data_IF_740071967574
#
_entry.id   IF_740071967574
#
_cell.length_a   1.000
_cell.length_b   1.000
_cell.length_c   1.000
_cell.angle_alpha   90.00
_cell.angle_beta   90.00
_cell.angle_gamma   90.00
#
_symmetry.space_group_name_H-M   'P 1'
#
loop_
_entity.id
_entity.type
_entity.pdbx_description
1 polymer ?
#
# COMPACT_ATOMS: atom_id res chain seq x y z
N UNK A 1 -29.60 6.29 22.14
CA UNK A 1 -28.42 5.60 21.31
C UNK A 1 -27.34 6.93 22.18
N UNK A 2 -26.49 6.53 22.56
CA UNK A 2 -25.29 7.37 22.58
C UNK A 2 -24.52 7.68 21.30
N UNK A 3 -23.84 9.19 21.17
CA UNK A 3 -23.31 9.36 20.44
C UNK A 3 -21.84 8.53 20.51
N UNK A 4 -21.05 8.00 19.27
CA UNK A 4 -19.64 7.51 19.47
C UNK A 4 -18.74 8.17 18.60
N UNK A 5 -18.95 9.41 18.62
CA UNK A 5 -17.78 10.07 18.49
C UNK A 5 -16.68 10.69 19.20
N UNK A 6 -15.63 10.35 18.99
CA UNK A 6 -14.35 10.57 19.59
C UNK A 6 -13.95 12.27 19.55
N UNK A 7 -13.05 12.43 20.36
CA UNK A 7 -12.66 13.51 20.27
C UNK A 7 -11.25 13.95 19.02
N UNK A 8 -11.09 14.46 18.60
CA UNK A 8 -9.25 14.10 17.65
C UNK A 8 -8.34 14.59 18.25
N UNK A 9 -7.54 13.41 18.34
CA UNK A 9 -6.20 13.39 18.93
C UNK A 9 -4.92 14.01 17.78
N UNK A 10 -4.10 14.21 18.18
CA UNK A 10 -3.24 14.78 16.55
C UNK A 10 -2.19 13.67 17.01
N UNK A 11 -2.46 12.31 16.21
CA UNK A 11 -1.25 11.10 15.92
C UNK A 11 -0.82 11.42 15.03
N UNK A 12 0.75 11.37 15.26
CA UNK A 12 1.68 11.15 14.56
C UNK A 12 1.94 9.67 13.48
N UNK A 13 1.60 10.10 12.47
CA UNK A 13 1.24 8.89 11.17
C UNK A 13 2.50 8.71 10.52
N UNK A 14 3.05 7.02 10.10
CA UNK A 14 4.10 6.91 9.43
C UNK A 14 4.25 7.51 7.74
N UNK A 15 5.19 8.14 7.37
CA UNK A 15 4.85 8.40 6.25
C UNK A 15 4.55 7.09 5.16
N UNK A 16 3.71 7.81 4.16
CA UNK A 16 2.95 6.92 3.25
C UNK A 16 3.04 7.50 1.81
N UNK A 17 3.99 7.17 1.27
CA UNK A 17 4.37 8.26 -0.17
C UNK A 17 3.86 7.36 -1.28
N UNK A 18 3.63 8.19 -2.17
CA UNK A 18 3.76 7.67 -3.83
C UNK A 18 5.04 8.70 -4.32
N UNK A 19 5.80 7.82 -5.42
CA UNK A 19 7.24 8.81 -6.02
C UNK A 19 6.67 8.35 -7.41
N UNK A 20 6.24 8.70 -8.06
CA UNK A 20 6.42 8.42 -9.69
C UNK A 20 7.28 9.76 -11.09
N UNK A 21 7.74 8.91 -11.81
CA UNK A 21 8.41 9.82 -12.93
C UNK A 21 8.95 8.90 -14.10
N UNK A 22 9.49 9.72 -14.82
CA UNK A 22 10.41 8.49 -16.08
C UNK A 22 11.44 8.16 -15.43
N UNK A 23 12.30 7.07 -16.32
CA UNK A 23 13.34 6.21 -15.76
C UNK A 23 14.52 7.21 -15.65
N UNK A 24 15.29 7.09 -14.57
CA UNK A 24 16.84 7.52 -14.29
C UNK A 24 16.11 9.04 -13.59
N UNK A 25 15.24 9.43 -13.28
CA UNK A 25 15.01 10.61 -12.28
C UNK A 25 15.70 10.78 -10.87
N UNK A 26 15.76 9.07 -9.97
CA UNK A 26 16.22 9.10 -8.96
C UNK A 26 15.37 8.19 -8.09
N UNK A 27 14.11 8.12 -8.36
CA UNK A 27 13.03 7.52 -7.53
C UNK A 27 13.94 6.29 -6.04
N UNK A 28 13.87 5.29 -7.16
CA UNK A 28 14.67 4.25 -6.23
C UNK A 28 15.95 5.02 -5.18
N UNK A 29 17.07 5.68 -6.06
CA UNK A 29 17.52 6.15 -5.27
C UNK A 29 17.38 7.08 -3.91
N UNK A 30 16.71 7.55 -4.08
CA UNK A 30 16.10 8.24 -2.81
C UNK A 30 15.44 7.32 -1.71
N UNK A 31 14.21 6.61 -2.27
CA UNK A 31 13.67 5.40 -2.00
C UNK A 31 14.82 4.56 -0.56
N UNK A 32 15.61 4.10 -1.72
CA UNK A 32 16.43 2.99 -0.10
C UNK A 32 17.57 4.10 0.28
N UNK A 33 17.32 5.55 0.58
CA UNK A 33 18.28 6.33 1.29
C UNK A 33 17.15 6.70 2.89
N UNK A 34 15.96 6.10 3.01
CA UNK A 34 15.42 6.33 4.11
C UNK A 34 15.86 5.24 5.44
N UNK A 35 15.69 5.30 6.56
CA UNK A 35 16.08 4.81 7.85
C UNK A 35 15.45 2.86 7.30
N UNK A 36 16.30 1.97 7.44
CA UNK A 36 16.41 0.06 7.26
C UNK A 36 15.50 0.09 6.38
N UNK A 37 15.51 0.52 4.85
CA UNK A 37 14.77 -0.01 4.05
C UNK A 37 14.74 -1.22 3.84
N UNK A 38 13.51 -1.82 3.74
CA UNK A 38 13.19 -3.20 3.29
C UNK A 38 12.68 -2.82 1.66
N UNK A 39 13.53 -3.28 0.47
CA UNK A 39 13.81 -2.86 -1.15
C UNK A 39 12.65 -4.17 -1.53
N UNK A 40 11.46 -4.19 -1.73
CA UNK A 40 10.95 -5.04 -2.68
C UNK A 40 10.73 -4.89 -4.17
N UNK A 41 12.28 -5.43 -4.88
CA UNK A 41 12.68 -4.82 -6.48
C UNK A 41 11.92 -5.65 -7.40
N UNK A 42 10.89 -5.21 -7.76
CA UNK A 42 10.09 -6.11 -8.93
C UNK A 42 10.70 -5.70 -11.02
N UNK A 43 11.58 -5.03 -10.97
CA UNK A 43 12.32 -5.23 -11.87
C UNK A 43 13.88 -5.46 -11.78
N UNK A 44 14.51 -6.24 -10.94
CA UNK A 44 15.75 -6.39 -10.60
C UNK A 44 16.84 -5.23 -11.09
N UNK A 45 16.40 -3.89 -11.01
CA UNK A 45 17.20 -2.91 -11.38
C UNK A 45 18.05 -2.55 -10.03
N UNK A 46 18.16 -3.01 -8.83
CA UNK A 46 18.79 -2.39 -7.60
C UNK A 46 20.13 -3.50 -7.37
N UNK A 47 20.50 -4.37 -8.51
CA UNK A 47 21.65 -5.24 -8.15
C UNK A 47 23.00 -4.52 -8.29
N UNK A 48 23.09 -3.02 -8.75
CA UNK A 48 24.24 -2.80 -9.43
C UNK A 48 24.90 -2.48 -8.03
N UNK A 49 25.92 -1.59 -8.04
CA UNK A 49 26.62 -1.34 -6.66
C UNK A 49 26.63 -0.23 -6.22
N UNK A 50 26.33 0.39 -6.69
CA UNK A 50 25.30 2.02 -6.25
C UNK A 50 24.54 1.64 -5.19
N UNK A 51 23.30 0.92 -5.66
CA UNK A 51 22.21 0.93 -5.24
C UNK A 51 22.46 -0.42 -3.74
N UNK A 52 23.45 -1.41 -3.95
CA UNK A 52 24.31 -1.93 -2.75
C UNK A 52 24.80 -1.31 -1.49
N UNK A 53 25.19 -0.33 -2.06
CA UNK A 53 26.44 0.17 -1.49
C UNK A 53 25.44 1.55 -0.61
N UNK A 54 24.09 1.78 -0.99
CA UNK A 54 22.86 2.30 -0.63
C UNK A 54 22.30 1.70 0.31
N UNK A 55 21.72 0.61 0.30
CA UNK A 55 20.92 -0.16 0.73
C UNK A 55 22.28 -0.41 2.18
N UNK A 56 23.59 -1.01 2.41
CA UNK A 56 24.32 -0.96 3.20
C UNK A 56 24.37 -0.21 4.35
N UNK A 57 24.74 1.29 3.57
CA UNK A 57 25.27 2.23 4.80
C UNK A 57 23.24 2.47 5.28
N UNK A 58 22.37 2.53 4.80
CA UNK A 58 21.41 2.46 5.31
C UNK A 58 20.48 1.26 5.87
N UNK A 59 21.63 0.19 6.39
CA UNK A 59 20.84 -0.93 6.80
C UNK A 59 20.18 -1.91 6.56
N UNK A 60 19.89 -1.32 4.97
CA UNK A 60 18.45 -2.02 4.27
C UNK A 60 18.93 -3.32 3.96
N UNK A 61 17.68 -4.14 3.42
CA UNK A 61 17.49 -5.69 2.53
C UNK A 61 16.87 -5.08 1.46
N UNK A 62 16.90 -6.47 0.57
CA UNK A 62 16.52 -6.28 -0.73
C UNK A 62 15.50 -7.87 -0.60
N UNK A 63 14.58 -7.61 -1.36
CA UNK A 63 13.49 -8.56 -2.07
C UNK A 63 13.26 -8.74 -3.49
N UNK A 64 13.73 -9.39 -4.02
CA UNK A 64 13.30 -9.59 -5.32
C UNK A 64 12.14 -10.71 -6.21
N UNK A 65 11.33 -9.90 -6.65
CA UNK A 65 10.19 -10.61 -7.13
C UNK A 65 9.50 -9.66 -8.00
N UNK A 66 8.71 -10.51 -9.28
CA UNK A 66 8.08 -10.31 -10.00
C UNK A 66 6.69 -11.16 -9.65
N UNK A 67 5.86 -11.58 -8.59
CA UNK A 67 4.80 -11.71 -8.69
C UNK A 67 4.09 -11.42 -7.51
N UNK A 68 2.88 -10.93 -7.67
CA UNK A 68 1.79 -10.18 -6.42
C UNK A 68 1.76 -10.78 -5.19
N UNK A 69 1.69 -12.23 -5.31
CA UNK A 69 1.34 -12.72 -4.32
C UNK A 69 3.09 -13.08 -3.17
N UNK A 70 3.71 -13.18 -3.75
CA UNK A 70 4.88 -12.98 -3.52
C UNK A 70 4.93 -12.49 -2.43
N UNK A 71 4.91 -10.73 -3.13
CA UNK A 71 5.18 -9.79 -2.35
C UNK A 71 3.94 -9.57 -1.31
N UNK A 72 2.82 -9.95 -1.68
CA UNK A 72 1.49 -10.04 -0.55
C UNK A 72 2.00 -10.80 0.68
N UNK A 73 2.73 -11.80 0.66
CA UNK A 73 3.47 -13.02 1.92
C UNK A 73 4.70 -12.01 2.73
N UNK A 74 5.37 -11.39 2.05
CA UNK A 74 6.56 -10.69 2.60
C UNK A 74 5.57 -8.99 3.41
N UNK A 75 4.67 -8.43 2.58
CA UNK A 75 3.91 -7.41 3.34
C UNK A 75 3.30 -8.50 4.82
N UNK A 76 2.95 -9.20 4.83
CA UNK A 76 2.09 -9.91 5.93
C UNK A 76 3.42 -9.98 6.78
N UNK A 77 4.52 -10.71 6.46
CA UNK A 77 5.27 -11.11 7.41
C UNK A 77 5.92 -9.49 8.15
N UNK A 78 6.36 -8.45 6.96
CA UNK A 78 6.64 -7.68 7.51
C UNK A 78 5.27 -6.83 8.93
N UNK A 79 4.09 -7.19 8.69
CA UNK A 79 3.10 -6.42 9.65
C UNK A 79 2.84 -7.57 10.38
N UNK A 80 3.38 -8.80 10.93
CA UNK A 80 3.04 -9.69 11.76
C UNK A 80 4.48 -10.09 12.78
N UNK A 81 6.14 -10.17 12.54
CA UNK A 81 7.00 -10.34 12.90
C UNK A 81 8.07 -9.20 13.24
N UNK A 82 8.36 -9.73 14.21
CA UNK A 82 9.38 -8.60 14.35
C UNK A 82 11.11 -8.58 13.71
N UNK A 83 10.73 -7.75 13.44
CA UNK A 83 12.32 -7.42 12.14
C UNK A 83 12.41 -5.53 12.86
N UNK A 84 13.82 -5.28 12.35
CA UNK A 84 14.54 -4.10 12.10
C UNK A 84 14.36 -3.06 11.32
N UNK A 85 13.35 -3.33 10.00
CA UNK A 85 13.08 -2.60 9.51
C UNK A 85 12.23 -1.38 9.58
N UNK A 86 12.32 -0.17 8.97
CA UNK A 86 11.59 1.22 9.20
C UNK A 86 11.01 1.57 8.12
N UNK A 87 11.63 1.48 6.61
CA UNK A 87 11.07 1.37 5.83
C UNK A 87 10.79 0.49 4.85
N UNK A 88 9.42 0.27 4.01
CA UNK A 88 9.02 -0.80 3.20
C UNK A 88 9.00 0.16 1.89
N UNK A 89 9.84 -0.44 0.74
CA UNK A 89 9.77 0.25 -0.11
C UNK A 89 9.29 -0.75 -1.54
N UNK A 90 8.64 -0.21 -2.29
CA UNK A 90 8.29 -1.05 -3.33
C UNK A 90 8.75 -0.62 -4.94
N UNK A 91 9.30 -1.15 -5.97
CA UNK A 91 10.20 -0.25 -6.87
C UNK A 91 10.25 -0.97 -7.80
N UNK A 92 9.25 -1.12 -9.01
CA UNK A 92 8.21 -0.04 -8.79
C UNK A 92 7.21 -0.75 -8.63
N UNK A 93 5.67 -0.39 -8.23
CA UNK A 93 4.43 -0.99 -8.15
C UNK A 93 3.76 -1.00 -9.77
N UNK A 94 4.11 -0.29 -10.93
CA UNK A 94 3.82 -0.56 -11.94
C UNK A 94 4.18 -2.09 -12.64
N UNK A 95 5.11 -2.92 -12.29
CA UNK A 95 5.58 -3.93 -12.90
C UNK A 95 4.10 -4.76 -12.68
N UNK A 96 4.58 -4.80 -11.14
CA UNK A 96 3.22 -5.84 -10.49
C UNK A 96 1.88 -5.66 -11.02
N UNK A 97 1.62 -4.44 -10.71
CA UNK A 97 0.05 -4.20 -11.57
C UNK A 97 -0.37 -4.22 -12.71
N UNK A 98 0.87 -4.44 -13.71
CA UNK A 98 0.74 -4.85 -15.00
C UNK A 98 0.78 -6.28 -15.32
N UNK A 99 1.16 -6.93 -14.45
CA UNK A 99 1.28 -8.51 -14.27
C UNK A 99 -0.30 -8.95 -14.28
N UNK A 100 -0.68 -8.12 -13.07
CA UNK A 100 -1.56 -8.62 -12.21
C UNK A 100 -2.97 -8.49 -13.17
N UNK A 101 -3.21 -7.19 -14.36
CA UNK A 101 -4.32 -7.29 -15.67
C UNK A 101 -3.98 -7.96 -16.34
N UNK A 102 -3.02 -8.97 -17.01
CA UNK A 102 -2.13 -9.67 -17.89
C UNK A 102 -3.02 -11.02 -17.40
N UNK A 103 -2.78 -11.32 -15.91
CA UNK A 103 -3.16 -12.69 -15.72
C UNK A 103 -4.46 -12.16 -15.19
N UNK A 104 -5.12 -11.59 -15.34
CA UNK A 104 -6.88 -10.87 -14.94
C UNK A 104 -7.44 -11.29 -16.11
N UNK A 105 -6.97 -10.63 -17.34
CA UNK A 105 -7.75 -10.82 -18.64
C UNK A 105 -7.39 -12.52 -18.81
N UNK A 106 -6.22 -13.03 -18.81
CA UNK A 106 -5.88 -14.40 -19.24
C UNK A 106 -7.41 -15.50 -18.55
N UNK A 107 -7.40 -14.86 -17.33
CA UNK A 107 -8.25 -15.60 -16.58
C UNK A 107 -9.63 -15.71 -16.76
N UNK A 108 -10.21 -14.06 -17.05
CA UNK A 108 -11.63 -14.05 -17.89
C UNK A 108 -11.68 -14.67 -19.21
N UNK A 109 -10.51 -14.76 -20.09
CA UNK A 109 -10.17 -15.28 -21.70
C UNK A 109 -10.84 -16.56 -20.97
N UNK A 110 -10.04 -17.47 -20.62
CA UNK A 110 -10.09 -18.97 -20.07
C UNK A 110 -11.45 -19.47 -19.26
N UNK A 111 -12.20 -18.29 -18.90
CA UNK A 111 -13.56 -18.69 -18.55
C UNK A 111 -14.81 -18.23 -19.03
N UNK A 112 -14.09 -17.60 -20.27
CA UNK A 112 -15.59 -16.56 -21.27
C UNK A 112 -16.15 -18.45 -22.07
N UNK A 113 -17.06 -18.41 -22.26
CA UNK A 113 -18.03 -19.06 -22.92
C UNK A 113 -18.02 -18.44 -24.36
N UNK A 114 -17.31 -17.21 -24.59
CA UNK A 114 -17.16 -16.49 -25.99
C UNK A 114 -15.81 -17.39 -26.88
N UNK A 115 -15.95 -17.81 -28.29
CA UNK A 115 -14.51 -18.31 -28.83
C UNK A 115 -13.66 -17.03 -28.72
N UNK A 116 -13.75 -16.02 -29.26
CA UNK A 116 -12.52 -14.95 -29.32
C UNK A 116 -12.54 -13.95 -28.39
N UNK A 117 -12.73 -14.10 -27.48
CA UNK A 117 -12.56 -13.54 -26.25
C UNK A 117 -11.43 -13.34 -25.60
N UNK A 118 -10.87 -11.58 -25.57
CA UNK A 118 -9.26 -11.20 -25.19
C UNK A 118 -9.30 -11.82 -23.65
N UNK A 119 -10.60 -11.11 -23.03
CA UNK A 119 -10.27 -11.25 -21.43
C UNK A 119 -10.46 -9.46 -20.97
N UNK A 120 -9.92 -8.81 -22.00
CA UNK A 120 -10.69 -7.40 -21.67
C UNK A 120 -11.58 -6.63 -21.94
N UNK A 121 -12.86 -7.26 -22.43
CA UNK A 121 -14.05 -6.67 -22.98
C UNK A 121 -14.72 -6.27 -21.83
N UNK A 122 -14.74 -4.79 -22.29
CA UNK A 122 -15.58 -3.98 -21.04
C UNK A 122 -14.96 -3.50 -19.59
N UNK A 123 -13.66 -4.00 -20.09
CA UNK A 123 -12.27 -3.50 -18.64
C UNK A 123 -12.21 -4.30 -17.38
N UNK A 124 -13.25 -5.55 -18.03
CA UNK A 124 -13.25 -6.44 -16.40
C UNK A 124 -12.29 -6.97 -15.73
N UNK A 125 -11.10 -7.17 -16.52
CA UNK A 125 -9.71 -6.94 -15.46
C UNK A 125 -9.08 -6.06 -15.17
N UNK A 126 -9.66 -4.79 -15.05
CA UNK A 126 -9.12 -3.90 -14.12
C UNK A 126 -10.02 -4.25 -12.83
N UNK A 127 -11.19 -4.52 -12.85
CA UNK A 127 -11.83 -5.11 -11.75
C UNK A 127 -11.26 -5.55 -10.64
N UNK A 128 -11.01 -7.20 -11.17
CA UNK A 128 -10.08 -7.89 -10.32
C UNK A 128 -8.36 -7.51 -10.33
N UNK A 129 -7.81 -6.77 -10.66
CA UNK A 129 -6.41 -6.19 -10.59
C UNK A 129 -6.81 -5.24 -9.46
N UNK A 130 -7.75 -4.09 -9.99
CA UNK A 130 -8.08 -2.82 -8.47
C UNK A 130 -8.41 -3.72 -7.24
N UNK A 131 -8.68 -5.01 -7.51
CA UNK A 131 -9.27 -5.41 -5.94
C UNK A 131 -8.30 -5.93 -5.52
N UNK A 132 -7.11 -6.30 -5.58
CA UNK A 132 -5.61 -6.75 -5.31
C UNK A 132 -4.37 -5.74 -4.61
N UNK A 133 -4.58 -4.55 -5.24
CA UNK A 133 -4.38 -3.62 -5.24
C UNK A 133 -4.96 -2.67 -4.15
N UNK A 134 -5.67 -2.91 -4.20
CA UNK A 134 -7.01 -1.98 -2.93
C UNK A 134 -6.27 -2.91 -1.51
N UNK A 135 -6.37 -4.10 -1.80
CA UNK A 135 -5.98 -5.18 -0.46
C UNK A 135 -4.59 -4.91 -0.15
N UNK A 136 -3.77 -4.65 -1.31
CA UNK A 136 -2.12 -4.60 -0.99
C UNK A 136 -2.21 -3.33 0.03
N UNK A 137 -2.78 -1.97 -0.85
CA UNK A 137 -2.75 -1.24 0.12
C UNK A 137 -3.46 -0.91 1.75
N UNK A 138 -4.76 -1.50 1.54
CA UNK A 138 -5.24 -1.86 3.35
C UNK A 138 -4.17 -2.53 3.72
N UNK A 139 -3.38 -3.29 4.08
CA UNK A 139 -2.13 -3.93 4.69
C UNK A 139 -0.87 -2.94 4.81
N UNK A 140 -0.61 -2.14 3.39
CA UNK A 140 0.30 -1.23 3.99
C UNK A 140 0.32 0.17 5.06
N UNK A 141 -1.45 0.22 4.66
CA UNK A 141 -2.01 1.45 6.17
C UNK A 141 -2.10 1.13 6.89
N UNK A 142 -1.32 -0.66 7.84
CA UNK A 142 -1.71 -0.92 8.77
C UNK A 142 -0.24 -1.37 9.27
N UNK A 143 0.75 -1.40 8.07
CA UNK A 143 2.23 -1.46 8.67
C UNK A 143 2.55 -0.32 9.17
N UNK A 144 3.08 -0.17 10.32
CA UNK A 144 3.38 0.29 11.57
C UNK A 144 5.09 0.79 11.10
N UNK A 145 5.37 1.37 9.83
CA UNK A 145 6.42 1.29 9.01
C UNK A 145 6.45 2.62 7.84
N UNK A 146 7.16 3.45 7.68
CA UNK A 146 7.23 4.32 6.39
C UNK A 146 7.34 3.54 4.88
N UNK A 147 6.10 3.97 3.87
CA UNK A 147 5.80 3.08 2.99
C UNK A 147 6.27 4.07 1.76
N UNK A 148 7.51 3.85 0.90
CA UNK A 148 7.18 4.29 -0.29
C UNK A 148 6.88 3.41 -1.50
N UNK A 149 6.49 3.64 -1.88
CA UNK A 149 5.76 3.22 -3.56
C UNK A 149 6.32 3.63 -4.49
N UNK A 150 7.36 3.59 -5.78
CA UNK A 150 7.43 3.54 -6.76
C UNK A 150 6.46 3.67 -7.85
N UNK A 151 6.48 4.44 -8.87
CA UNK A 151 5.54 4.00 -10.20
C UNK A 151 6.35 4.85 -11.24
N UNK A 152 6.16 4.36 -12.35
CA UNK A 152 6.51 4.48 -13.64
C UNK A 152 5.75 5.96 -13.91
N UNK A 153 5.93 6.81 -15.02
CA UNK A 153 4.93 8.05 -15.37
C UNK A 153 4.18 7.44 -16.58
N UNK A 154 3.05 8.24 -16.95
CA UNK A 154 2.89 8.23 -18.52
C UNK A 154 2.19 9.18 -18.09
N UNK A 155 1.81 9.12 -19.85
CA UNK A 155 1.03 10.63 -19.93
C UNK A 155 -0.51 10.85 -19.74
N UNK A 156 -0.95 11.93 -19.38
CA UNK A 156 -1.68 12.23 -18.98
C UNK A 156 -2.78 12.97 -20.16
N UNK A 157 -4.10 12.87 -20.68
CA UNK A 157 -4.71 13.72 -21.79
C UNK A 157 -6.12 13.82 -21.38
N UNK A 158 -5.98 15.22 -21.99
CA UNK A 158 -7.62 15.78 -21.75
C UNK A 158 -8.66 14.99 -22.69
N UNK A 159 -9.60 15.97 -22.28
CA UNK A 159 -10.55 15.12 -23.34
C UNK A 159 -10.35 15.01 -24.91
N UNK A 160 -10.08 16.25 -25.29
CA UNK A 160 -9.18 16.21 -26.86
C UNK A 160 -8.62 15.66 -27.22
N UNK A 161 -8.23 14.44 -26.45
CA UNK A 161 -6.79 13.87 -26.27
C UNK A 161 -5.40 14.68 -26.57
N UNK A 162 -4.97 15.74 -26.15
CA UNK A 162 -3.94 16.72 -26.11
C UNK A 162 -3.60 16.13 -24.35
N UNK A 163 -1.57 15.94 -24.79
CA UNK A 163 -1.22 15.56 -23.84
C UNK A 163 -1.15 17.13 -22.75
N UNK A 164 -2.05 17.13 -21.20
CA UNK A 164 -2.20 18.20 -20.01
C UNK A 164 -0.73 17.83 -19.20
N UNK A 165 0.04 16.46 -19.24
CA UNK A 165 0.93 17.04 -18.37
C UNK A 165 1.30 15.12 -18.30
N UNK A 166 1.39 14.51 -16.84
CA UNK A 166 2.40 13.29 -16.55
C UNK A 166 1.64 12.54 -15.20
N UNK A 167 1.21 11.61 -14.90
CA UNK A 167 0.56 11.19 -13.75
C UNK A 167 1.68 9.68 -13.64
N UNK A 168 0.95 8.70 -12.71
CA UNK A 168 1.48 7.39 -12.04
C UNK A 168 0.96 6.35 -13.02
N UNK A 169 1.51 5.65 -13.85
CA UNK A 169 1.09 3.81 -14.61
C UNK A 169 1.15 3.08 -13.30
N UNK A 170 -0.07 3.22 -12.61
CA UNK A 170 -0.59 1.96 -11.73
C UNK A 170 -2.13 2.40 -11.99
N UNK A 171 -3.36 1.91 -10.68
CA UNK A 171 -4.38 2.38 -10.00
C UNK A 171 -4.82 3.37 -10.24
N UNK A 172 -5.95 3.73 -11.07
CA UNK A 172 -6.23 5.54 -11.33
C UNK A 172 -6.41 6.12 -9.88
N UNK A 173 -6.86 5.39 -8.55
CA UNK A 173 -7.22 5.79 -7.42
C UNK A 173 -6.09 5.39 -6.37
N UNK A 174 -4.83 5.18 -6.46
CA UNK A 174 -3.58 4.97 -5.72
C UNK A 174 -3.39 6.10 -5.02
N UNK A 175 -3.36 7.47 -5.40
CA UNK A 175 -3.10 8.59 -5.19
C UNK A 175 -3.83 8.98 -3.90
N UNK A 176 -5.08 8.42 -3.78
CA UNK A 176 -6.36 8.52 -2.70
C UNK A 176 -5.87 8.34 -1.69
N UNK A 177 -4.76 6.99 -1.11
CA UNK A 177 -4.66 6.05 -0.84
C UNK A 177 -3.69 6.36 0.28
N UNK A 178 -2.84 7.38 0.01
CA UNK A 178 -1.47 8.10 0.05
C UNK A 178 -1.49 9.73 0.74
N UNK A 179 -0.45 9.37 1.49
CA UNK A 179 -0.40 11.11 2.21
C UNK A 179 0.00 11.92 1.51
N UNK A 180 1.05 11.43 0.49
CA UNK A 180 1.99 12.49 0.10
C UNK A 180 2.21 11.62 -1.84
N UNK A 181 2.22 12.42 -2.62
CA UNK A 181 2.22 12.00 -3.98
C UNK A 181 3.09 12.83 -4.65
N UNK A 182 4.29 12.52 -5.03
CA UNK A 182 5.27 13.27 -5.66
C UNK A 182 5.16 13.18 -7.25
N UNK A 183 5.33 13.80 -8.25
CA UNK A 183 5.71 13.81 -9.61
C UNK A 183 7.62 14.24 -9.43
N UNK A 184 8.38 13.46 -9.55
CA UNK A 184 9.90 13.26 -10.04
C UNK A 184 10.15 13.80 -10.73
N UNK A 185 11.13 15.08 -11.21
CA UNK A 185 11.21 15.44 -12.54
C UNK A 185 12.70 16.21 -12.29
N UNK A 186 13.80 15.48 -13.55
CA UNK A 186 14.93 16.50 -13.74
C UNK A 186 15.20 17.53 -14.12
N UNK A 187 15.71 18.17 -13.82
CA UNK A 187 15.67 19.77 -14.28
C UNK A 187 17.45 19.99 -14.63
N UNK A 188 18.27 19.86 -15.66
CA UNK A 188 19.37 20.02 -15.84
C UNK A 188 20.21 18.67 -15.11
N UNK A 189 20.59 19.17 -14.15
CA UNK A 189 21.41 18.10 -12.98
C UNK A 189 20.70 18.17 -12.00
N UNK A 190 19.56 18.77 -11.03
CA UNK A 190 18.88 18.97 -10.32
C UNK A 190 17.68 17.86 -10.78
N UNK A 191 17.31 16.86 -9.28
CA UNK A 191 16.66 16.50 -9.26
C UNK A 191 15.43 17.10 -8.38
N UNK A 192 14.26 17.67 -8.67
CA UNK A 192 13.29 17.88 -8.11
C UNK A 192 11.70 17.43 -8.05
N UNK A 193 11.10 17.32 -6.60
CA UNK A 193 9.89 17.02 -6.43
C UNK A 193 8.55 17.70 -6.33
N UNK A 194 7.88 17.72 -7.66
CA UNK A 194 6.35 17.95 -7.59
C UNK A 194 5.73 18.23 -6.56
N UNK A 195 4.95 18.17 -5.70
CA UNK A 195 3.56 17.72 -4.78
C UNK A 195 2.97 17.83 -5.60
N UNK A 196 2.04 16.69 -6.26
CA UNK A 196 0.61 16.39 -6.66
C UNK A 196 -0.44 16.17 -6.02
N UNK A 197 0.05 16.13 -4.51
CA UNK A 197 -1.19 15.55 -3.81
C UNK A 197 -0.26 15.59 -2.29
N UNK A 198 -1.12 16.48 -1.69
CA UNK A 198 -0.61 16.19 0.12
C UNK A 198 -1.75 16.15 1.10
N UNK A 199 -1.82 15.53 2.00
CA UNK A 199 -2.62 15.80 3.38
C UNK A 199 -1.98 16.43 4.71
N UNK A 200 -0.72 16.95 4.59
CA UNK A 200 0.45 17.54 5.47
C UNK A 200 0.80 18.97 5.11
N UNK A 201 0.52 19.84 5.92
CA UNK A 201 0.63 20.83 5.91
C UNK A 201 2.25 21.24 5.71
N UNK A 202 3.13 20.32 6.39
CA UNK A 202 4.96 20.83 5.57
C UNK A 202 5.34 20.52 4.43
N UNK A 203 4.17 19.93 3.60
CA UNK A 203 4.60 20.03 1.27
C UNK A 203 2.63 20.73 1.84
N UNK A 204 3.40 22.06 0.36
CA UNK A 204 2.55 23.02 -0.13
C UNK A 204 2.16 22.13 -1.52
N UNK A 205 0.41 21.91 -2.02
CA UNK A 205 0.39 21.78 -2.99
C UNK A 205 0.64 22.59 -4.21
N UNK A 206 1.02 21.87 -5.55
CA UNK A 206 1.83 22.31 -6.08
C UNK A 206 3.30 23.06 -6.28
N UNK A 207 3.49 23.08 -4.71
CA UNK A 207 5.08 23.42 -4.54
C UNK A 207 6.03 22.61 -5.43
N UNK A 208 7.24 22.90 -5.77
CA UNK A 208 8.74 22.06 -6.33
C UNK A 208 9.75 22.36 -5.02
N UNK A 209 10.10 20.99 -5.02
CA UNK A 209 11.81 21.36 -3.75
C UNK A 209 12.60 20.36 -4.41
N UNK A 210 13.98 20.27 -3.65
CA UNK A 210 14.78 19.48 -4.28
C UNK A 210 14.47 17.91 -3.71
N UNK A 211 14.58 17.19 -4.75
CA UNK A 211 14.36 15.77 -4.13
C UNK A 211 15.30 15.19 -3.30
N UNK A 212 15.47 14.84 -2.33
CA UNK A 212 16.14 14.38 -1.59
C UNK A 212 15.46 13.44 -0.11
N UNK A 213 15.98 12.31 0.01
CA UNK A 213 15.42 11.96 1.79
C UNK A 213 15.81 13.06 2.73
N UNK A 214 16.96 13.32 2.57
CA UNK A 214 17.49 15.06 3.55
C UNK A 214 16.37 15.82 3.69
N UNK A 215 15.57 16.40 2.37
CA UNK A 215 15.01 17.28 2.34
C UNK A 215 13.67 16.48 2.82
N UNK A 216 12.94 15.44 2.70
CA UNK A 216 11.90 14.91 3.07
C UNK A 216 11.55 14.65 4.64
N UNK A 217 13.17 14.12 4.67
CA UNK A 217 13.22 13.83 6.51
C UNK A 217 12.87 15.36 7.43
N UNK A 218 13.45 16.27 6.76
CA UNK A 218 13.34 17.84 7.36
C UNK A 218 12.20 18.04 7.36
N UNK A 219 11.32 17.93 6.60
CA UNK A 219 9.95 18.25 6.75
C UNK A 219 8.83 17.72 7.07
N UNK A 220 9.02 16.33 6.99
CA UNK A 220 8.31 15.29 7.51
C UNK A 220 8.31 15.07 9.54
N UNK A 221 9.51 14.97 9.66
CA UNK A 221 10.25 14.52 10.80
C UNK A 221 11.12 13.35 11.02
N UNK A 222 12.43 13.81 11.27
CA UNK A 222 13.57 12.51 11.18
C UNK A 222 12.85 11.62 12.20
N UNK A 223 12.40 11.51 13.60
CA UNK A 223 12.57 10.96 14.27
C UNK A 223 11.43 10.31 14.47
N UNK A 224 10.25 11.29 13.37
CA UNK A 224 8.85 10.20 12.98
C UNK A 224 9.36 8.91 11.90
N UNK A 225 10.26 9.44 11.03
CA UNK A 225 10.98 8.35 10.37
C UNK A 225 11.54 7.29 10.88
N UNK A 226 12.10 7.50 11.73
CA UNK A 226 13.37 6.82 12.96
C UNK A 226 12.76 6.18 13.38
N UNK A 227 11.58 5.65 13.86
CA UNK A 227 11.01 5.01 14.53
C UNK A 227 11.07 3.28 14.49
N UNK A 228 11.30 2.55 15.57
CA UNK A 228 10.90 0.51 15.39
C UNK A 228 9.53 0.58 15.15
N UNK A 229 9.58 -0.48 14.16
CA UNK A 229 8.23 -0.77 13.79
C UNK A 229 7.43 -1.92 14.57
N UNK A 230 6.43 -1.74 14.86
CA UNK A 230 5.50 -2.64 15.59
C UNK A 230 4.91 -3.74 15.10
N UNK A 231 5.38 -4.51 15.44
CA UNK A 231 4.53 -5.46 14.93
C UNK A 231 3.01 -5.62 15.08
N UNK A 232 1.94 -6.28 14.20
CA UNK A 232 0.68 -6.73 14.68
C UNK A 232 0.40 -7.88 15.31
N UNK A 233 -0.43 -8.14 15.96
CA UNK A 233 -0.92 -9.43 16.69
C UNK A 233 -2.26 -9.71 15.77
N UNK A 234 -2.25 -10.79 15.09
CA UNK A 234 -3.60 -11.05 14.16
C UNK A 234 -4.40 -12.11 14.95
N UNK A 235 -5.58 -12.55 14.72
CA UNK A 235 -6.17 -13.65 14.87
C UNK A 235 -6.01 -14.54 15.26
N UNK A 236 -5.94 -15.27 16.28
CA UNK A 236 -5.70 -16.32 16.59
C UNK A 236 -6.35 -17.96 15.58
N UNK A 237 -6.02 -19.08 15.39
CA UNK A 237 -7.19 -19.96 15.17
C UNK A 237 -7.79 -19.77 16.18
N UNK A 238 -8.10 -20.37 17.20
CA UNK A 238 -9.19 -20.38 18.66
C UNK A 238 -10.17 -19.27 18.07
N UNK A 239 -9.59 -17.78 17.73
CA UNK A 239 -10.64 -16.74 18.02
C UNK A 239 -11.39 -16.87 16.70
N UNK A 240 -10.44 -17.08 15.49
CA UNK A 240 -11.74 -17.24 14.53
C UNK A 240 -12.59 -18.38 14.33
N UNK A 241 -12.16 -20.01 14.74
CA UNK A 241 -13.19 -20.15 14.97
C UNK A 241 -14.11 -20.57 15.79
N UNK A 242 -14.09 -19.46 17.22
CA UNK A 242 -15.08 -19.25 17.89
C UNK A 242 -15.80 -17.96 17.38
N UNK A 243 -15.46 -17.32 16.40
CA UNK A 243 -16.48 -16.27 15.69
C UNK A 243 -17.03 -16.57 14.61
N UNK A 244 -16.74 -17.68 13.99
CA UNK A 244 -17.29 -18.55 12.69
C UNK A 244 -18.77 -19.48 13.51
N UNK A 245 -17.99 -20.25 14.85
CA UNK A 245 -19.22 -21.02 15.36
C UNK A 245 -20.18 -19.84 15.99
N UNK A 246 -20.07 -18.74 17.02
CA UNK A 246 -20.93 -17.48 17.22
C UNK A 246 -21.78 -16.60 15.99
N UNK A 247 -21.23 -16.56 14.67
CA UNK A 247 -22.22 -16.11 13.39
C UNK A 247 -23.09 -17.57 13.35
N UNK A 248 -22.69 -18.34 13.24
CA UNK A 248 -23.69 -19.67 13.27
C UNK A 248 -24.52 -19.91 13.88
N UNK A 249 -24.42 -19.94 15.35
CA UNK A 249 -25.42 -20.04 16.15
C UNK A 249 -26.15 -18.78 16.31
N UNK A 250 -25.74 -17.79 15.65
CA UNK A 250 -26.82 -16.36 16.25
C UNK A 250 -27.51 -16.38 14.26
N UNK A 251 -26.95 -16.64 13.35
CA UNK A 251 -27.42 -16.54 11.64
C UNK A 251 -26.96 -14.83 12.00
N UNK A 252 -25.86 -14.32 12.03
CA UNK A 252 -25.60 -12.94 11.88
C UNK A 252 -25.53 -13.11 10.28
N UNK A 253 -26.71 -11.86 9.97
CA UNK A 253 -26.28 -11.49 8.65
C UNK A 253 -25.21 -11.13 7.93
N UNK A 254 -24.80 -11.87 6.38
CA UNK A 254 -23.57 -11.21 5.61
C UNK A 254 -23.05 -9.99 5.95
N UNK A 255 -24.07 -8.96 5.69
CA UNK A 255 -23.57 -7.36 5.29
C UNK A 255 -23.70 -7.02 6.59
N UNK A 256 -23.71 -7.84 8.23
CA UNK A 256 -23.03 -7.23 9.16
C UNK A 256 -21.76 -8.27 9.45
N UNK A 257 -21.54 -9.18 9.16
CA UNK A 257 -20.09 -9.06 9.35
C UNK A 257 -19.33 -8.86 8.69
N UNK A 258 -19.75 -8.43 6.93
CA UNK A 258 -18.64 -8.07 6.45
C UNK A 258 -18.36 -6.81 6.83
N UNK A 259 -19.05 -5.80 7.35
CA UNK A 259 -18.70 -4.61 8.17
C UNK A 259 -17.44 -5.08 8.92
N UNK A 260 -17.54 -5.77 9.65
CA UNK A 260 -16.39 -5.87 10.68
C UNK A 260 -15.02 -6.25 9.91
N UNK A 261 -15.21 -6.72 8.89
CA UNK A 261 -14.16 -7.14 7.86
C UNK A 261 -13.49 -5.78 7.44
N UNK A 262 -14.50 -5.12 6.60
CA UNK A 262 -14.02 -3.79 6.00
C UNK A 262 -13.59 -2.62 7.12
N UNK A 263 -14.38 -2.46 8.41
CA UNK A 263 -13.80 -1.87 9.52
C UNK A 263 -12.17 -2.06 10.04
N UNK A 264 -11.99 -3.08 9.47
CA UNK A 264 -10.84 -3.90 10.23
C UNK A 264 -9.73 -4.22 9.27
N UNK A 265 -10.00 -3.25 7.53
CA UNK A 265 -9.14 -3.39 6.91
C UNK A 265 -8.66 -4.63 6.24
N UNK A 266 -9.25 -6.30 6.40
CA UNK A 266 -9.44 -7.23 6.49
C UNK A 266 -10.00 -7.93 5.53
N UNK A 267 -9.71 -9.27 4.61
CA UNK A 267 -10.23 -9.87 3.81
C UNK A 267 -10.76 -10.89 3.98
N UNK A 268 -10.18 -11.27 5.48
CA UNK A 268 -10.25 -12.82 5.99
C UNK A 268 -10.40 -12.45 7.15
N UNK A 269 -10.89 -13.44 8.62
CA UNK A 269 -10.39 -13.38 9.62
C UNK A 269 -9.38 -13.40 10.15
N UNK A 270 -8.62 -14.44 9.76
CA UNK A 270 -7.46 -14.93 10.19
C UNK A 270 -6.32 -13.75 10.11
N UNK A 271 -6.80 -12.25 9.29
CA UNK A 271 -6.11 -11.68 9.08
C UNK A 271 -6.34 -10.27 9.75
N UNK A 272 -7.60 -10.23 10.89
CA UNK A 272 -8.18 -9.19 11.67
C UNK A 272 -6.73 -9.28 12.75
N UNK A 273 -6.88 -7.37 13.24
CA UNK A 273 -6.03 -7.52 14.52
C UNK A 273 -6.66 -8.18 15.36
N UNK A 274 -6.36 -9.47 16.14
CA UNK A 274 -6.57 -9.98 17.78
C UNK A 274 -7.63 -9.00 18.32
N UNK A 275 -7.21 -7.71 18.81
CA UNK A 275 -8.37 -7.03 19.54
C UNK A 275 -9.29 -6.88 18.72
N UNK A 276 -9.58 -6.70 17.66
CA UNK A 276 -10.78 -6.55 16.71
C UNK A 276 -11.57 -7.40 17.05
N UNK A 277 -11.26 -8.65 16.00
CA UNK A 277 -11.69 -10.04 16.55
C UNK A 277 -12.24 -10.53 17.73
N UNK A 278 -11.52 -10.37 18.94
CA UNK A 278 -12.03 -10.34 20.39
C UNK A 278 -13.36 -9.80 20.67
N UNK A 279 -13.00 -8.03 20.40
CA UNK A 279 -14.92 -7.50 20.00
C UNK A 279 -15.86 -7.84 19.63
N UNK A 280 -15.48 -8.46 18.91
CA UNK A 280 -16.38 -9.08 17.90
C UNK A 280 -17.03 -10.41 18.16
N UNK A 281 -16.12 -11.73 18.63
CA UNK A 281 -16.88 -12.10 19.63
C UNK A 281 -17.23 -11.66 21.15
N UNK A 282 -16.56 -11.07 21.95
CA UNK A 282 -17.50 -10.55 22.78
C UNK A 282 -18.93 -9.42 22.63
N UNK A 283 -19.50 -9.39 21.68
CA UNK A 283 -20.00 -7.94 21.21
C UNK A 283 -21.33 -9.43 20.69
N UNK A 284 -21.07 -10.72 20.22
CA UNK A 284 -21.76 -11.67 20.13
C UNK A 284 -22.11 -13.03 21.06
N UNK A 285 -21.41 -13.33 22.14
CA UNK A 285 -21.92 -13.24 23.71
C UNK A 285 -22.45 -12.72 24.36
N UNK A 286 -22.78 -10.89 24.20
CA UNK A 286 -23.31 -10.77 24.85
C UNK A 286 -25.15 -11.11 24.55
N UNK A 287 -24.68 -10.83 23.08
CA UNK A 287 -25.78 -11.23 22.62
C UNK A 287 -26.58 -12.21 22.79
N UNK A 288 -26.02 -13.36 23.15
CA UNK A 288 -26.52 -14.19 23.36
C UNK A 288 -27.41 -14.67 24.98
N UNK A 289 -26.31 -13.51 25.98
CA UNK A 289 -26.70 -13.80 27.34
C UNK A 289 -27.84 -13.09 27.26
N UNK A 290 -28.40 -12.50 26.59
CA UNK A 290 -29.81 -11.13 26.85
C UNK A 290 -29.55 -9.98 26.91
N UNK A 291 -28.31 -9.54 27.12
CA UNK A 291 -27.81 -8.30 27.05
C UNK A 291 -27.53 -7.35 26.30
#
# INVERSE_FOLDING_TARGET
MALRAKKPEAIEKRLKALFYGSAGVGKTTAAIQFPRPYLIDTERGAENDRYTEILKDSGGAIFQTTDFEELMVEVKSLLTEKHEYKTLVIDPLTTLYNDLLDKSAEYLKKNSKEKDATGTEFGRHYSEANKKIKHLVSLLNRLDMNVIITSHSKNEYAQNMAIIGSTFDCYKKLDYMFDLVFEIQKRGKDRVALVKKTRLEKFTDAETFPFSYTEIANRYGKDVLERDAIAQELASDEQVKELIRLIELIKVPEEVYQKWLDKSNSEKWEEMPKDAIQKCIDYLKLKINGE
#
